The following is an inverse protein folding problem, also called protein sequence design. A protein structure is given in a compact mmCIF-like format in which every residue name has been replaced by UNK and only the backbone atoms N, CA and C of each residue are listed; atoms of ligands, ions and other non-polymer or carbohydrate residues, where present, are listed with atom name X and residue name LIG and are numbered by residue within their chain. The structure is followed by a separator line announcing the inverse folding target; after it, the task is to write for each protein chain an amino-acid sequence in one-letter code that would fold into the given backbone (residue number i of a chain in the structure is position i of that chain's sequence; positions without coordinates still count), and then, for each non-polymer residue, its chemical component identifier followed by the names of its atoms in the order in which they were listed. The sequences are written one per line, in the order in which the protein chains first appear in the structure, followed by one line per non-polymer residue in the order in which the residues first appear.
data_IF_351220457821
#
_entry.id   IF_351220457821
#
_cell.length_a   1.000
_cell.length_b   1.000
_cell.length_c   1.000
_cell.angle_alpha   90.00
_cell.angle_beta   90.00
_cell.angle_gamma   90.00
#
_symmetry.space_group_name_H-M   'P 1'
#
loop_
_entity.id
_entity.type
_entity.pdbx_description
1 polymer ?
#
# COMPACT_ATOMS: atom_id res chain seq x y z
N UNK A 1 -62.89 34.41 16.98
CA UNK A 1 -62.08 34.76 16.76
C UNK A 1 -60.59 34.97 17.67
N UNK A 2 -60.15 32.93 17.53
CA UNK A 2 -58.69 33.27 16.50
C UNK A 2 -57.38 34.05 17.37
N UNK A 3 -56.22 33.46 17.64
CA UNK A 3 -55.26 32.34 17.18
C UNK A 3 -54.45 32.01 17.96
N UNK A 4 -53.94 31.27 18.62
CA UNK A 4 -52.75 30.59 18.51
C UNK A 4 -51.30 31.24 19.06
N UNK A 5 -50.64 31.10 20.43
CA UNK A 5 -49.36 30.61 19.57
C UNK A 5 -48.56 29.34 20.78
N UNK A 6 -48.53 28.16 19.95
CA UNK A 6 -47.68 27.02 20.60
C UNK A 6 -46.09 27.20 21.02
N UNK A 7 -45.58 26.82 21.93
CA UNK A 7 -44.35 26.97 22.74
C UNK A 7 -43.72 25.35 21.19
N UNK A 8 -43.38 25.25 20.94
CA UNK A 8 -42.47 24.08 20.14
C UNK A 8 -40.80 23.90 20.71
N UNK A 9 -40.80 23.32 21.76
CA UNK A 9 -39.47 23.04 22.26
C UNK A 9 -38.76 21.76 20.98
N UNK A 10 -37.52 22.77 20.79
CA UNK A 10 -36.64 21.92 19.69
C UNK A 10 -35.40 21.26 20.33
N UNK A 11 -35.50 20.06 20.68
CA UNK A 11 -34.92 18.38 20.84
C UNK A 11 -33.71 18.76 19.90
N UNK A 12 -32.37 18.99 20.59
CA UNK A 12 -30.99 19.21 19.75
C UNK A 12 -31.10 17.48 19.96
N UNK A 13 -30.94 16.62 18.94
CA UNK A 13 -30.28 15.28 18.75
C UNK A 13 -29.10 15.67 18.39
N UNK A 14 -28.01 15.64 19.27
CA UNK A 14 -26.83 15.58 18.75
C UNK A 14 -26.28 13.73 18.64
N UNK A 15 -26.35 13.86 17.13
CA UNK A 15 -26.11 12.73 16.11
C UNK A 15 -24.58 12.43 16.94
N UNK A 16 -24.15 11.78 17.72
CA UNK A 16 -22.51 11.26 17.44
C UNK A 16 -22.61 10.94 16.14
N UNK A 17 -21.89 11.09 15.27
CA UNK A 17 -21.71 10.82 14.17
C UNK A 17 -20.07 9.84 14.22
N UNK A 18 -20.23 8.41 14.51
CA UNK A 18 -18.72 7.99 14.39
C UNK A 18 -18.50 7.73 13.12
N UNK A 19 -17.67 8.90 13.00
CA UNK A 19 -16.99 8.49 11.16
C UNK A 19 -16.12 7.15 11.48
N UNK A 20 -16.97 5.90 10.57
CA UNK A 20 -16.44 5.17 10.38
C UNK A 20 -15.29 5.60 9.27
N UNK A 21 -13.81 5.41 9.83
CA UNK A 21 -12.77 6.00 8.98
C UNK A 21 -12.73 4.93 8.12
N UNK A 22 -13.18 5.23 6.86
CA UNK A 22 -13.00 4.67 5.70
C UNK A 22 -11.54 4.26 5.58
N UNK A 23 -10.91 2.95 5.12
CA UNK A 23 -9.64 2.50 5.39
C UNK A 23 -8.93 3.10 4.26
N UNK A 24 -8.17 3.49 4.41
CA UNK A 24 -7.51 4.28 2.92
C UNK A 24 -7.73 3.33 1.67
N UNK A 25 -7.79 3.43 0.50
CA UNK A 25 -8.41 3.09 -0.77
C UNK A 25 -6.76 2.71 -1.01
N UNK A 26 -5.76 3.38 -0.55
CA UNK A 26 -4.49 2.66 -0.83
C UNK A 26 -3.46 3.18 0.16
N UNK A 27 -2.86 1.96 0.96
CA UNK A 27 -1.86 2.34 2.20
C UNK A 27 -0.84 2.72 2.13
N UNK A 28 0.05 2.99 1.26
CA UNK A 28 1.14 3.31 0.51
C UNK A 28 1.17 3.94 -0.83
N UNK A 29 2.38 5.54 -0.77
CA UNK A 29 2.12 5.82 -2.18
C UNK A 29 3.51 5.52 -2.56
N UNK A 30 3.65 5.03 -4.30
CA UNK A 30 5.05 5.13 -4.79
C UNK A 30 5.10 6.23 -5.58
N UNK A 31 5.85 7.12 -4.82
CA UNK A 31 6.75 8.47 -5.81
C UNK A 31 7.61 7.84 -6.63
N UNK A 32 7.58 7.75 -8.16
CA UNK A 32 8.83 8.17 -8.99
C UNK A 32 9.53 8.82 -8.74
N UNK A 33 11.59 8.26 -8.56
CA UNK A 33 12.21 9.54 -8.68
C UNK A 33 13.17 9.50 -10.27
N UNK A 34 12.68 8.48 -10.43
CA UNK A 34 13.56 8.31 -12.08
C UNK A 34 13.24 7.01 -12.52
N UNK A 35 13.81 6.53 -13.37
CA UNK A 35 13.44 5.01 -14.35
C UNK A 35 13.62 3.58 -13.50
N UNK A 36 14.20 3.85 -12.95
CA UNK A 36 14.66 2.79 -11.93
C UNK A 36 14.72 2.78 -10.27
N UNK A 37 14.19 4.38 -10.01
CA UNK A 37 14.29 4.57 -8.40
C UNK A 37 12.90 4.76 -7.66
N UNK A 38 12.31 4.34 -7.03
CA UNK A 38 11.05 5.16 -5.88
C UNK A 38 11.48 5.54 -4.72
N UNK A 39 10.36 6.51 -4.12
CA UNK A 39 10.58 6.28 -2.91
C UNK A 39 8.81 6.05 -2.25
N UNK A 40 8.77 4.94 -1.31
CA UNK A 40 7.46 4.53 -0.77
C UNK A 40 7.31 5.19 0.32
N UNK A 41 5.86 5.77 0.26
CA UNK A 41 5.27 7.16 1.50
C UNK A 41 3.88 6.49 1.72
N UNK A 42 4.39 5.77 3.30
CA UNK A 42 2.83 5.25 3.66
C UNK A 42 2.12 6.70 3.80
N UNK A 43 0.37 6.01 3.90
CA UNK A 43 -0.19 6.90 4.35
C UNK A 43 -0.96 7.19 5.76
N UNK A 44 -1.75 7.97 6.02
CA UNK A 44 -2.04 8.33 7.09
C UNK A 44 -2.68 7.37 8.20
N UNK A 45 -2.76 6.85 8.80
CA UNK A 45 -3.36 6.13 9.53
C UNK A 45 -2.72 4.29 9.43
N UNK A 46 -1.96 3.99 8.85
CA UNK A 46 -1.13 2.79 8.83
C UNK A 46 -0.54 1.90 10.20
N UNK A 47 -0.10 0.56 10.29
CA UNK A 47 0.32 0.26 11.39
C UNK A 47 1.77 0.98 11.52
N UNK A 48 2.58 1.29 12.77
CA UNK A 48 3.66 1.96 12.84
C UNK A 48 4.75 1.55 12.28
N UNK A 49 5.14 -0.01 12.07
CA UNK A 49 5.97 -0.72 11.45
C UNK A 49 5.64 -1.20 9.72
N UNK A 50 6.64 -1.36 9.14
CA UNK A 50 6.53 -1.77 8.05
C UNK A 50 7.74 -2.47 7.43
N UNK A 51 7.54 -3.34 6.72
CA UNK A 51 8.38 -3.92 5.64
C UNK A 51 8.48 -4.09 3.88
N UNK A 52 9.16 -3.61 3.40
CA UNK A 52 9.14 -3.69 1.69
C UNK A 52 10.14 -4.59 1.46
N UNK A 53 9.25 -5.31 0.14
CA UNK A 53 9.49 -6.07 -0.95
C UNK A 53 10.02 -5.63 -2.00
N UNK A 54 10.43 -6.21 -2.85
CA UNK A 54 9.86 -6.31 -4.30
C UNK A 54 9.73 -7.72 -4.63
N UNK A 55 9.21 -8.26 -5.31
CA UNK A 55 8.94 -9.94 -5.95
C UNK A 55 8.56 -9.55 -7.85
N UNK A 56 9.68 -9.74 -8.35
CA UNK A 56 9.78 -9.79 -9.85
C UNK A 56 8.80 -11.09 -10.56
N UNK A 57 8.16 -11.03 -11.70
CA UNK A 57 7.63 -11.54 -12.60
C UNK A 57 8.54 -12.64 -12.47
N UNK A 58 9.87 -13.19 -12.89
CA UNK A 58 11.17 -13.91 -12.47
C UNK A 58 11.35 -14.92 -11.22
N UNK A 59 10.53 -14.64 -10.52
CA UNK A 59 10.66 -14.91 -8.70
C UNK A 59 11.39 -14.75 -8.27
N UNK A 60 12.13 -13.49 -8.27
CA UNK A 60 13.24 -12.34 -7.92
C UNK A 60 12.45 -12.15 -6.76
N UNK A 61 12.83 -12.46 -4.88
CA UNK A 61 11.83 -11.76 -4.01
C UNK A 61 13.16 -10.87 -3.65
N UNK A 62 13.20 -9.41 -3.21
CA UNK A 62 14.33 -8.49 -2.72
C UNK A 62 13.93 -7.84 -1.40
N UNK A 63 14.47 -7.32 -0.48
CA UNK A 63 14.18 -6.67 0.71
C UNK A 63 14.68 -5.57 0.66
N UNK A 64 13.58 -4.51 0.61
CA UNK A 64 14.07 -3.14 0.47
C UNK A 64 14.54 -2.41 1.56
N UNK A 65 13.48 -2.86 2.73
CA UNK A 65 13.79 -2.09 3.87
C UNK A 65 14.49 -3.61 4.81
N UNK A 66 15.83 -3.03 4.82
CA UNK A 66 17.33 -3.40 5.33
C UNK A 66 17.57 -2.56 7.09
N UNK A 67 17.12 -3.46 8.12
CA UNK A 67 17.66 -2.72 9.39
C UNK A 67 18.44 -3.63 9.69
N UNK A 68 19.11 -3.05 10.81
CA UNK A 68 20.33 -3.87 11.56
C UNK A 68 20.25 -5.16 12.06
N UNK A 69 18.90 -5.09 12.51
CA UNK A 69 18.49 -6.61 13.07
C UNK A 69 17.87 -7.65 12.36
N UNK A 70 17.44 -6.74 11.08
CA UNK A 70 16.85 -7.77 9.95
C UNK A 70 15.21 -7.61 10.45
N UNK A 71 14.67 -7.14 11.08
CA UNK A 71 13.12 -6.71 11.81
C UNK A 71 12.26 -5.52 10.91
N UNK A 72 10.80 -5.29 10.81
CA UNK A 72 10.70 -3.94 10.15
C UNK A 72 10.74 -3.15 10.77
N UNK A 73 10.81 -2.02 10.14
CA UNK A 73 10.99 -0.46 10.28
C UNK A 73 10.16 0.22 10.89
N UNK A 74 10.76 1.45 11.85
CA UNK A 74 9.17 1.96 12.11
C UNK A 74 8.95 2.96 10.79
N UNK A 75 7.81 3.16 10.63
CA UNK A 75 7.12 3.70 9.18
C UNK A 75 6.55 5.34 9.82
N UNK A 76 6.88 6.24 9.69
CA UNK A 76 5.45 7.74 9.82
C UNK A 76 5.14 7.78 8.74
N UNK A 77 4.00 8.35 8.95
CA UNK A 77 2.95 8.54 7.69
C UNK A 77 3.29 10.04 7.06
N UNK A 78 3.53 9.82 5.90
CA UNK A 78 3.97 10.50 4.27
C UNK A 78 5.37 11.14 4.91
N UNK A 79 5.93 10.06 5.27
CA UNK A 79 7.15 9.85 5.47
C UNK A 79 8.07 9.37 4.39
N UNK A 80 9.37 9.17 3.43
CA UNK A 80 9.42 8.12 2.54
C UNK A 80 9.58 6.84 3.63
N UNK A 81 9.99 6.14 3.49
CA UNK A 81 10.32 4.51 4.37
C UNK A 81 11.78 4.85 4.53
N UNK A 82 12.34 4.70 5.68
CA UNK A 82 13.68 5.05 6.05
C UNK A 82 14.30 6.06 5.85
N UNK A 83 13.54 7.24 4.50
CA UNK A 83 14.06 8.64 4.18
C UNK A 83 15.03 8.30 2.89
N UNK A 84 14.37 7.15 2.32
CA UNK A 84 15.62 6.41 1.42
C UNK A 84 14.87 6.22 0.04
N UNK A 85 15.75 6.23 -0.82
CA UNK A 85 15.41 6.05 -2.38
C UNK A 85 15.69 4.71 -2.77
N UNK A 86 14.89 3.95 -3.39
CA UNK A 86 15.40 2.28 -3.44
C UNK A 86 15.39 2.79 -5.11
N UNK A 87 16.38 1.81 -5.17
CA UNK A 87 16.84 0.94 -7.10
C UNK A 87 16.60 -0.24 -7.14
N UNK A 88 15.17 -0.38 -8.08
CA UNK A 88 14.74 -1.17 -8.59
C UNK A 88 15.41 -2.13 -10.23
N UNK A 89 16.40 -2.65 -10.47
CA UNK A 89 17.17 -2.86 -11.39
C UNK A 89 15.54 -3.13 -12.44
N UNK A 90 16.33 -2.53 -13.34
CA UNK A 90 15.81 -2.61 -14.87
C UNK A 90 15.46 -4.26 -15.86
N UNK A 91 17.01 -4.89 -15.46
CA UNK A 91 16.77 -5.98 -15.87
C UNK A 91 15.86 -7.27 -15.15
N UNK A 92 15.30 -6.68 -13.83
CA UNK A 92 14.15 -7.72 -13.45
C UNK A 92 12.55 -7.98 -14.06
N UNK A 93 12.76 -6.89 -14.65
CA UNK A 93 11.39 -6.39 -15.80
C UNK A 93 10.18 -5.80 -14.63
N UNK A 94 9.10 -6.28 -15.04
CA UNK A 94 8.04 -5.82 -14.19
C UNK A 94 8.21 -6.36 -12.51
N UNK A 95 8.01 -5.30 -11.65
CA UNK A 95 7.79 -6.22 -9.86
C UNK A 95 6.63 -5.73 -9.33
N UNK A 96 5.91 -6.68 -8.36
CA UNK A 96 5.06 -5.95 -7.08
C UNK A 96 5.84 -5.79 -5.97
N UNK A 97 5.94 -4.58 -5.96
CA UNK A 97 6.45 -3.60 -4.59
C UNK A 97 5.13 -4.29 -3.54
N UNK A 98 5.46 -4.79 -2.39
CA UNK A 98 4.86 -5.20 -1.20
C UNK A 98 5.29 -4.30 -0.32
N UNK A 99 4.40 -3.90 0.74
CA UNK A 99 4.33 -3.43 1.81
C UNK A 99 3.86 -3.73 3.22
N UNK A 100 4.48 -4.62 3.66
CA UNK A 100 3.49 -5.02 5.09
C UNK A 100 3.51 -3.53 5.80
N UNK A 101 2.24 -3.66 6.67
CA UNK A 101 1.95 -2.61 7.93
C UNK A 101 1.81 -3.30 8.82
N UNK A 102 2.83 -3.38 9.98
CA UNK A 102 2.34 -4.48 11.52
C UNK A 102 2.44 -3.54 12.52
N UNK A 103 1.42 -3.87 13.53
CA UNK A 103 1.55 -3.37 14.88
C UNK A 103 2.39 -3.65 15.75
N UNK A 104 3.43 -4.89 15.47
CA UNK A 104 4.42 -4.86 16.01
C UNK A 104 5.23 -5.18 15.07
N UNK A 105 7.05 -5.80 15.79
CA UNK A 105 8.25 -5.95 14.72
C UNK A 105 7.71 -7.41 14.32
N UNK A 106 8.34 -7.52 12.92
CA UNK A 106 8.15 -8.53 12.29
C UNK A 106 9.67 -9.32 11.94
N UNK A 107 9.78 -10.32 11.54
CA UNK A 107 11.56 -10.47 11.38
C UNK A 107 10.75 -10.61 9.69
N UNK A 108 12.39 -9.60 9.29
CA UNK A 108 11.67 -9.96 7.73
C UNK A 108 12.37 -11.01 6.63
N UNK A 109 13.32 -11.76 7.28
CA UNK A 109 14.18 -13.23 6.92
C UNK A 109 12.57 -14.37 7.10
N UNK A 110 11.73 -14.62 7.86
CA UNK A 110 10.41 -15.32 7.75
C UNK A 110 9.36 -14.46 6.28
N UNK A 111 9.58 -13.42 6.95
CA UNK A 111 8.38 -12.69 5.38
C UNK A 111 9.19 -13.35 4.39
N UNK A 112 10.28 -12.92 3.72
CA UNK A 112 10.77 -13.16 2.88
C UNK A 112 10.73 -14.71 2.29
N UNK A 113 11.01 -15.81 3.41
CA UNK A 113 10.90 -17.36 2.98
C UNK A 113 9.44 -17.36 2.86
N UNK A 114 8.52 -16.71 3.27
CA UNK A 114 6.91 -17.14 3.05
C UNK A 114 6.59 -16.39 1.48
N UNK A 115 7.25 -15.59 1.34
CA UNK A 115 7.43 -14.70 0.07
C UNK A 115 7.93 -15.70 -1.29
N UNK A 116 9.03 -15.76 -0.80
CA UNK A 116 9.72 -16.91 -1.80
C UNK A 116 8.66 -18.46 -2.02
N UNK A 117 8.55 -19.39 -1.17
CA UNK A 117 7.29 -20.04 -1.20
C UNK A 117 6.22 -20.11 -2.03
N UNK A 118 5.74 -18.72 -2.15
CA UNK A 118 4.32 -18.35 -3.13
C UNK A 118 4.95 -18.47 -4.14
N UNK A 119 4.29 -19.18 -4.58
CA UNK A 119 4.84 -19.52 -6.49
C UNK A 119 3.88 -18.31 -7.24
N UNK A 120 3.09 -17.80 -6.88
CA UNK A 120 2.32 -15.60 -7.45
C UNK A 120 2.67 -14.76 -6.65
N UNK A 121 3.38 -13.88 -7.72
CA UNK A 121 3.43 -12.53 -7.12
C UNK A 121 2.48 -11.79 -6.53
N UNK A 122 0.93 -12.25 -7.53
CA UNK A 122 -0.37 -12.15 -6.94
C UNK A 122 -0.79 -12.99 -5.51
N UNK A 123 -0.69 -12.79 -4.02
CA UNK A 123 -1.44 -13.21 -3.10
C UNK A 123 -2.45 -12.50 -2.23
N UNK A 124 -2.32 -12.90 -1.12
CA UNK A 124 -3.57 -12.28 -0.07
C UNK A 124 -2.61 -12.64 0.95
N UNK A 125 -3.28 -11.16 1.55
CA UNK A 125 -2.36 -10.80 3.25
C UNK A 125 -2.82 -12.09 4.56
N UNK A 126 -3.76 -12.70 3.80
CA UNK A 126 -4.36 -13.78 4.47
C UNK A 126 -3.76 -15.16 4.43
N UNK A 127 -2.40 -15.04 3.75
CA UNK A 127 -1.83 -16.66 3.23
C UNK A 127 -0.84 -16.49 3.88
N UNK A 128 -0.07 -14.97 4.57
CA UNK A 128 1.19 -15.36 5.62
C UNK A 128 0.26 -15.51 7.03
N UNK A 129 1.47 -16.43 7.65
CA UNK A 129 1.36 -16.67 9.19
C UNK A 129 1.86 -15.43 9.93
N UNK A 130 1.60 -14.70 9.82
CA UNK A 130 2.67 -13.33 10.79
C UNK A 130 1.85 -13.31 11.94
N UNK A 131 2.30 -12.91 12.92
CA UNK A 131 2.08 -12.48 14.27
C UNK A 131 1.85 -11.31 14.30
N UNK A 132 0.72 -11.04 15.26
CA UNK A 132 -0.56 -9.33 15.19
C UNK A 132 -1.26 -9.35 14.21
N UNK A 133 -1.30 -7.76 13.96
CA UNK A 133 -2.00 -7.37 13.03
C UNK A 133 -1.05 -6.96 12.35
N UNK A 134 -1.67 -7.53 10.45
CA UNK A 134 -0.75 -6.90 9.54
C UNK A 134 -1.93 -6.59 8.77
N UNK A 135 -1.09 -5.85 7.39
CA UNK A 135 -2.15 -5.16 6.16
C UNK A 135 -1.24 -5.13 5.53
N UNK A 136 -1.24 -5.57 4.48
CA UNK A 136 -0.47 -6.10 3.39
C UNK A 136 -0.70 -4.58 1.97
N UNK A 137 -0.27 -4.27 1.24
CA UNK A 137 -0.16 -3.16 -0.08
C UNK A 137 0.46 -3.67 -0.76
N UNK A 138 -0.23 -4.22 -2.56
CA UNK A 138 0.84 -4.09 -3.52
C UNK A 138 0.24 -3.20 -4.58
N UNK A 139 1.75 -2.72 -5.29
CA UNK A 139 1.87 -2.02 -6.55
C UNK A 139 2.74 -2.17 -7.03
N UNK A 140 1.97 -2.20 -8.41
CA UNK A 140 2.52 -2.67 -9.93
C UNK A 140 3.50 -1.35 -10.17
N UNK A 141 5.01 -1.72 -10.47
CA UNK A 141 6.33 -1.06 -10.70
C UNK A 141 6.66 -1.72 -12.08
N UNK A 142 7.27 -1.12 -13.13
CA UNK A 142 7.98 -1.50 -14.33
C UNK A 142 9.07 -0.28 -14.41
N UNK A 143 10.43 -1.03 -13.68
CA UNK A 143 11.09 -0.04 -14.14
C UNK A 143 11.99 -0.06 -15.65
N UNK A 144 12.42 1.39 -15.59
CA UNK A 144 12.84 1.86 -16.94
C UNK A 144 13.95 1.71 -16.98
N UNK A 145 14.87 1.93 -17.89
CA UNK A 145 16.32 1.84 -17.91
C UNK A 145 16.02 3.39 -18.24
N UNK A 146 17.24 4.07 -17.25
CA UNK A 146 17.49 5.49 -16.95
C UNK A 146 17.07 6.38 -18.05
N UNK A 147 15.86 6.79 -17.81
CA UNK A 147 15.70 8.47 -17.79
C UNK A 147 15.68 9.49 -17.15
N UNK A 148 15.90 10.71 -17.24
CA UNK A 148 16.01 12.12 -16.03
C UNK A 148 15.05 11.70 -15.41
N UNK A 149 14.91 12.24 -13.79
CA UNK A 149 14.03 12.03 -12.84
C UNK A 149 13.43 12.68 -12.97
N UNK A 150 11.58 12.71 -13.72
CA UNK A 150 10.46 12.94 -13.64
C UNK A 150 9.80 12.85 -12.46
N UNK A 151 9.36 14.44 -11.13
CA UNK A 151 8.94 14.14 -10.57
C UNK A 151 7.23 14.34 -10.82
N UNK A 152 7.00 13.04 -9.79
CA UNK A 152 5.67 13.57 -9.53
C UNK A 152 4.27 12.58 -10.72
N UNK A 153 4.85 11.73 -11.20
CA UNK A 153 3.99 11.01 -12.34
C UNK A 153 3.57 9.87 -11.53
N UNK A 154 2.07 9.95 -11.27
CA UNK A 154 1.45 8.69 -10.48
C UNK A 154 1.17 7.51 -10.86
N UNK A 155 1.82 6.48 -10.87
CA UNK A 155 1.17 5.61 -11.90
C UNK A 155 -0.23 5.16 -12.07
N UNK A 156 -0.64 4.94 -13.27
CA UNK A 156 -2.35 5.07 -13.13
C UNK A 156 -3.05 3.32 -12.96
N UNK A 157 -3.53 3.11 -12.22
CA UNK A 157 -4.62 2.22 -12.34
C UNK A 157 -4.69 1.32 -13.05
N UNK A 158 -5.38 0.17 -12.81
CA UNK A 158 -5.11 -0.87 -13.38
C UNK A 158 -6.81 -0.83 -14.02
N UNK A 159 -7.33 -0.78 -15.27
CA UNK A 159 -8.06 -0.85 -16.03
C UNK A 159 -8.89 -1.83 -16.06
N UNK A 160 -9.88 -2.26 -15.55
CA UNK A 160 -10.83 -3.59 -15.39
C UNK A 160 -10.47 -4.16 -16.65
N UNK A 161 -10.66 -5.20 -16.82
CA UNK A 161 -10.73 -5.76 -18.61
C UNK A 161 -12.65 -5.07 -19.00
N UNK A 162 -12.30 -4.63 -19.89
CA UNK A 162 -13.54 -4.40 -20.53
C UNK A 162 -14.55 -5.45 -20.84
N UNK A 163 -15.29 -5.51 -20.49
CA UNK A 163 -16.42 -6.43 -20.85
C UNK A 163 -17.20 -6.62 -21.99
N UNK A 164 -16.95 -7.55 -22.91
CA UNK A 164 -16.62 -8.02 -24.57
C UNK A 164 -18.91 -7.95 -23.76
N UNK A 165 -19.36 -6.90 -24.49
CA UNK A 165 -20.59 -6.93 -24.40
C UNK A 165 -20.71 -7.47 -26.38
N UNK A 166 -20.85 -8.81 -26.62
CA UNK A 166 -21.53 -9.52 -27.61
C UNK A 166 -22.69 -9.39 -28.04
N UNK A 167 -22.87 -8.35 -28.95
CA UNK A 167 -24.76 -8.31 -29.37
C UNK A 167 -24.61 -9.68 -31.12
N UNK A 168 -25.82 -10.45 -31.06
CA UNK A 168 -26.55 -10.95 -32.13
C UNK A 168 -25.69 -11.49 -32.86
N UNK A 169 -26.19 -13.04 -32.72
CA UNK A 169 -26.30 -13.91 -34.44
C UNK A 169 -27.10 -15.27 -33.87
#
# INVERSE_FOLDING_TARGET
MNIRHVVAGVALVVLAACARSSAPTHRAELRRISGDAVQIVPSEGQLPYCLVFTHSEKGVVRQLTMSKNNTSVKCDADQPVLGQTYKIPADEGPVKIQVFFSDQRLEAGSVANQLNEMSSPSFSPIDFRLPGKVVVESIDFIPAEGGAPTPGQLVPKPSQPAATNRPGG
#
